data_IF_583435114149
#
_entry.id   IF_583435114149
#
_cell.length_a   1.000
_cell.length_b   1.000
_cell.length_c   1.000
_cell.angle_alpha   90.00
_cell.angle_beta   90.00
_cell.angle_gamma   90.00
#
_symmetry.space_group_name_H-M   'P 1'
#
loop_
_entity.id
_entity.type
_entity.pdbx_description
1 polymer ?
#
# COMPACT_ATOMS: atom_id res chain seq x y z
N UNK A 1 0.32 -22.75 6.28
CA UNK A 1 0.45 -22.20 4.58
C UNK A 1 1.65 -22.20 4.16
N UNK A 2 1.80 -22.22 2.94
CA UNK A 2 3.25 -21.60 1.96
C UNK A 2 2.61 -21.59 0.68
N UNK A 3 3.39 -20.22 0.27
CA UNK A 3 3.28 -19.54 -1.19
C UNK A 3 3.70 -20.63 -2.14
N UNK A 4 2.98 -20.96 -2.80
CA UNK A 4 3.18 -21.75 -3.72
C UNK A 4 3.70 -21.51 -4.96
N UNK A 5 2.96 -20.30 -5.63
CA UNK A 5 3.27 -19.43 -6.60
C UNK A 5 3.33 -17.94 -6.72
N UNK A 6 3.36 -17.52 -6.78
CA UNK A 6 3.44 -15.72 -7.36
C UNK A 6 3.43 -15.23 -8.97
N UNK A 7 2.10 -15.13 -9.37
CA UNK A 7 1.41 -15.43 -10.51
C UNK A 7 0.99 -13.74 -11.07
N UNK A 8 2.12 -13.23 -12.25
CA UNK A 8 1.37 -11.97 -12.54
C UNK A 8 0.19 -12.34 -13.31
N UNK A 9 -0.63 -10.86 -12.68
CA UNK A 9 -2.02 -11.19 -13.50
C UNK A 9 -2.07 -10.61 -15.42
N UNK A 10 -2.63 -11.46 -15.94
CA UNK A 10 -1.90 -11.40 -17.08
C UNK A 10 -3.44 -10.31 -18.08
N UNK A 11 -3.64 -9.52 -17.30
CA UNK A 11 -4.76 -8.50 -17.72
C UNK A 11 -3.92 -6.86 -16.77
N UNK A 12 -3.19 -7.07 -15.98
CA UNK A 12 -2.52 -6.18 -15.48
C UNK A 12 -0.61 -6.48 -14.69
N UNK A 13 0.11 -6.50 -15.91
CA UNK A 13 1.20 -6.68 -15.67
C UNK A 13 1.79 -6.05 -13.92
N UNK A 14 1.52 -5.14 -13.94
CA UNK A 14 1.73 -4.64 -12.21
C UNK A 14 1.20 -5.01 -11.38
N UNK A 15 0.55 -5.87 -11.61
CA UNK A 15 -0.15 -7.00 -10.09
C UNK A 15 0.26 -8.04 -10.11
N UNK A 16 0.99 -8.94 -9.01
CA UNK A 16 0.77 -10.33 -8.54
C UNK A 16 -0.09 -10.74 -7.98
N UNK A 17 -0.83 -12.06 -8.30
CA UNK A 17 -1.50 -12.81 -7.28
C UNK A 17 -0.27 -13.78 -6.54
N UNK A 18 -0.69 -13.71 -5.37
CA UNK A 18 -0.03 -14.79 -4.28
C UNK A 18 -0.99 -16.05 -4.57
N UNK A 19 -0.06 -17.00 -4.86
CA UNK A 19 -1.05 -18.68 -4.84
C UNK A 19 -0.77 -19.19 -3.15
N UNK A 20 -1.73 -19.93 -2.74
CA UNK A 20 -1.90 -20.79 -1.43
C UNK A 20 -2.56 -21.56 -1.80
N UNK A 21 -2.27 -23.06 -1.57
CA UNK A 21 -3.13 -24.15 -1.87
C UNK A 21 -3.92 -24.31 -3.26
N UNK A 22 -3.13 -23.66 -4.07
CA UNK A 22 -3.97 -23.20 -5.20
C UNK A 22 -5.14 -22.30 -5.72
N UNK A 23 -4.55 -21.65 -4.45
CA UNK A 23 -5.91 -20.42 -4.69
C UNK A 23 -5.29 -19.23 -4.77
N UNK A 24 -5.69 -18.11 -5.22
CA UNK A 24 -5.14 -16.63 -4.75
C UNK A 24 -5.90 -16.24 -3.68
N UNK A 25 -5.10 -16.40 -2.33
CA UNK A 25 -5.25 -15.70 -1.61
C UNK A 25 -5.70 -14.04 -1.06
N UNK A 26 -3.97 -13.53 -2.76
CA UNK A 26 -3.98 -11.62 -2.30
C UNK A 26 -3.37 -11.48 -3.23
N UNK A 27 -3.49 -10.14 -4.00
CA UNK A 27 -3.20 -9.13 -5.42
C UNK A 27 -2.47 -8.16 -4.84
N UNK A 28 -1.25 -8.37 -5.38
CA UNK A 28 -0.45 -6.94 -4.73
C UNK A 28 0.70 -6.44 -5.97
N UNK A 29 0.87 -5.01 -5.78
CA UNK A 29 1.56 -4.52 -6.67
C UNK A 29 2.54 -4.97 -6.91
N UNK A 30 3.39 -5.34 -8.49
CA UNK A 30 4.72 -6.40 -8.73
C UNK A 30 5.50 -5.87 -8.07
N UNK A 31 5.77 -4.05 -8.17
CA UNK A 31 7.15 -3.69 -6.80
C UNK A 31 7.15 -4.02 -5.49
N UNK A 32 5.84 -4.45 -4.91
CA UNK A 32 6.06 -4.68 -3.39
C UNK A 32 6.57 -6.22 -2.91
N UNK A 33 6.82 -6.95 -3.89
CA UNK A 33 6.95 -8.79 -3.69
C UNK A 33 8.15 -8.63 -3.02
N UNK A 34 8.96 -8.18 -3.05
CA UNK A 34 10.26 -7.81 -2.30
C UNK A 34 10.31 -7.18 -1.68
N UNK A 35 10.23 -6.43 -0.94
CA UNK A 35 9.29 -5.41 0.29
C UNK A 35 8.42 -6.11 1.21
N UNK A 36 8.09 -6.62 0.74
CA UNK A 36 6.82 -7.37 1.68
C UNK A 36 7.39 -8.90 2.30
N UNK A 37 8.61 -9.35 1.34
CA UNK A 37 9.08 -10.52 2.24
C UNK A 37 8.89 -11.92 0.94
N UNK A 38 7.76 -11.56 -0.19
CA UNK A 38 7.01 -12.72 -0.26
C UNK A 38 7.64 -13.50 -1.71
N UNK A 39 8.04 -14.65 -1.45
CA UNK A 39 8.23 -15.58 -2.35
C UNK A 39 7.82 -17.11 -1.75
N UNK A 40 8.20 -17.62 -3.53
CA UNK A 40 7.80 -19.29 -3.46
C UNK A 40 8.45 -20.10 -2.33
N UNK A 41 7.57 -21.09 -1.56
CA UNK A 41 8.17 -21.79 0.06
C UNK A 41 8.15 -20.81 1.19
N UNK A 42 7.99 -19.52 1.20
CA UNK A 42 7.52 -18.68 2.34
C UNK A 42 6.36 -18.70 3.37
N UNK A 43 6.33 -19.12 4.44
CA UNK A 43 5.24 -19.16 5.23
C UNK A 43 4.00 -18.09 4.86
N UNK A 44 3.18 -18.80 4.44
CA UNK A 44 1.74 -17.38 4.71
C UNK A 44 0.96 -17.80 5.91
N UNK A 45 1.15 -17.18 6.72
CA UNK A 45 1.10 -16.75 8.60
C UNK A 45 0.05 -15.42 8.18
N UNK A 46 -0.41 -15.42 9.85
CA UNK A 46 -1.34 -14.24 9.77
C UNK A 46 -0.52 -12.72 10.26
N UNK A 47 0.99 -12.96 10.25
CA UNK A 47 1.87 -11.69 10.40
C UNK A 47 2.40 -11.20 8.46
N UNK A 48 2.12 -12.30 8.06
CA UNK A 48 2.66 -12.37 6.38
C UNK A 48 1.37 -11.26 5.63
N UNK A 49 -0.22 -11.77 6.16
CA UNK A 49 -1.21 -11.52 6.38
C UNK A 49 -1.42 -10.06 5.99
N UNK A 50 -1.00 -9.61 7.32
CA UNK A 50 -1.26 -8.18 7.87
C UNK A 50 -0.16 -7.53 6.76
N UNK A 51 0.75 -7.99 7.17
CA UNK A 51 1.64 -7.01 6.16
C UNK A 51 1.22 -6.59 4.47
N UNK A 52 1.03 -7.32 4.01
CA UNK A 52 0.17 -7.50 2.61
C UNK A 52 -0.94 -6.73 2.88
N UNK A 53 -2.15 -6.74 3.75
CA UNK A 53 -3.38 -5.98 3.91
C UNK A 53 -2.95 -4.57 3.85
N UNK A 54 -2.02 -4.64 4.79
CA UNK A 54 -1.44 -3.07 5.08
C UNK A 54 -0.86 -2.41 4.34
N UNK A 55 -0.05 -2.87 2.92
CA UNK A 55 0.57 -2.81 1.98
C UNK A 55 -0.47 -2.14 0.98
N UNK A 56 -1.33 -2.51 0.72
CA UNK A 56 -2.93 -2.94 -0.08
C UNK A 56 -3.61 -1.25 0.54
N UNK A 57 -3.71 -1.02 1.81
CA UNK A 57 -4.04 -0.48 2.72
C UNK A 57 -3.29 1.14 1.85
N UNK A 58 -2.04 0.86 1.95
CA UNK A 58 -1.37 2.15 2.18
C UNK A 58 -1.10 2.52 0.16
N UNK A 59 -0.98 1.38 -0.50
CA UNK A 59 -1.24 1.64 -1.78
C UNK A 59 -2.73 2.54 -2.74
N UNK A 60 -3.84 1.62 -1.54
CA UNK A 60 -4.77 2.49 -2.44
C UNK A 60 -5.11 4.48 -1.65
N UNK A 61 -4.70 4.06 -0.74
CA UNK A 61 -4.57 5.50 0.38
C UNK A 61 -3.67 6.95 -0.77
N UNK A 62 -2.47 6.05 -1.64
CA UNK A 62 -1.37 6.67 -2.57
C UNK A 62 -2.11 7.18 -3.44
N UNK A 63 -2.91 5.55 -3.96
CA UNK A 63 -3.79 6.44 -5.61
C UNK A 63 -4.97 7.14 -4.93
N UNK A 64 -5.74 7.49 -4.02
CA UNK A 64 -6.90 7.94 -3.56
C UNK A 64 -5.67 9.66 -3.74
N UNK A 65 -4.66 9.63 -2.99
CA UNK A 65 -3.92 10.87 -2.56
C UNK A 65 -3.58 11.66 -3.85
N UNK A 66 -2.95 10.75 -5.22
CA UNK A 66 -2.53 10.78 -6.26
C UNK A 66 -3.55 11.47 -6.88
N UNK A 67 -5.09 11.17 -7.40
CA UNK A 67 -6.38 11.33 -7.44
C UNK A 67 -6.29 12.92 -6.75
N UNK A 68 -6.88 13.10 -5.71
CA UNK A 68 -6.42 14.58 -5.01
C UNK A 68 -5.90 15.48 -5.62
N UNK A 69 -4.45 15.23 -5.34
CA UNK A 69 -3.53 16.30 -6.36
C UNK A 69 -3.71 16.69 -7.70
N UNK A 70 -4.09 15.82 -8.53
CA UNK A 70 -4.20 16.14 -9.53
C UNK A 70 -5.55 16.91 -9.90
N UNK A 71 -7.01 16.63 -8.91
CA UNK A 71 -7.79 18.00 -8.43
C UNK A 71 -7.44 19.04 -8.70
N UNK A 72 -5.95 19.37 -7.71
CA UNK A 72 -5.74 20.67 -7.27
C UNK A 72 -5.85 20.72 -5.88
N UNK A 73 -5.90 19.95 -4.88
CA UNK A 73 -6.04 19.34 -3.38
C UNK A 73 -4.47 20.15 -2.78
N UNK A 74 -4.78 21.00 -2.46
CA UNK A 74 -3.41 21.12 -1.94
C UNK A 74 -2.64 20.11 -0.62
N UNK A 75 -1.54 19.93 -0.97
CA UNK A 75 -0.66 19.19 -0.55
C UNK A 75 -1.18 18.85 1.07
N UNK A 76 -1.10 20.24 2.11
CA UNK A 76 -1.47 20.16 3.35
C UNK A 76 -2.75 19.78 3.56
N UNK A 77 -3.61 19.53 2.70
CA UNK A 77 -5.57 18.87 3.07
C UNK A 77 -5.17 17.24 2.69
N UNK A 78 -4.37 16.56 2.16
CA UNK A 78 -4.69 15.56 1.70
C UNK A 78 -4.85 14.29 3.05
N UNK A 79 -4.44 14.39 4.22
CA UNK A 79 -4.02 14.21 5.29
C UNK A 79 -5.91 13.44 5.83
N UNK A 80 -6.33 15.40 6.08
CA UNK A 80 -7.49 15.02 6.21
C UNK A 80 -8.66 14.51 5.25
N UNK A 81 -8.71 14.77 3.44
CA UNK A 81 -9.25 14.25 2.77
C UNK A 81 -9.13 12.80 2.75
N UNK A 82 -7.79 12.13 2.83
CA UNK A 82 -8.00 10.98 2.77
C UNK A 82 -8.62 10.14 4.45
N UNK A 83 -8.57 10.58 5.69
CA UNK A 83 -8.81 10.60 6.61
C UNK A 83 -10.59 10.46 6.15
N UNK A 84 -11.18 11.45 5.61
CA UNK A 84 -12.39 11.34 5.31
C UNK A 84 -13.06 10.54 4.39
N UNK A 85 -12.12 9.73 3.56
CA UNK A 85 -12.08 8.63 3.13
C UNK A 85 -12.15 7.46 3.10
N UNK A 86 -12.44 7.14 5.19
CA UNK A 86 -12.01 6.01 5.67
C UNK A 86 -10.74 5.37 5.32
N UNK A 87 -9.79 5.88 4.89
CA UNK A 87 -8.43 5.14 5.11
C UNK A 87 -8.17 5.28 6.44
N UNK A 88 -7.02 4.14 7.16
CA UNK A 88 -6.49 4.30 8.12
C UNK A 88 -5.83 5.60 8.36
N UNK A 89 -5.52 6.08 9.71
CA UNK A 89 -3.94 6.89 10.03
C UNK A 89 -3.00 6.07 9.25
N UNK A 90 -2.95 4.93 9.79
CA UNK A 90 -1.37 4.34 9.50
C UNK A 90 -1.17 4.50 7.90
N UNK A 91 -2.04 4.11 7.51
CA UNK A 91 -2.07 4.05 6.14
C UNK A 91 -1.95 5.00 5.32
N UNK A 92 -2.51 6.00 5.77
CA UNK A 92 -2.43 7.66 4.78
C UNK A 92 -1.06 8.08 5.57
N UNK A 93 -0.24 8.03 6.62
CA UNK A 93 1.07 8.49 7.18
C UNK A 93 1.76 7.40 6.09
N UNK A 94 1.66 6.05 5.82
CA UNK A 94 2.90 5.27 5.26
C UNK A 94 2.87 6.12 3.49
N UNK A 95 1.53 6.30 3.07
CA UNK A 95 1.04 6.61 1.82
C UNK A 95 1.46 8.03 1.80
N UNK A 96 1.71 9.05 2.41
CA UNK A 96 2.14 10.67 2.62
C UNK A 96 3.63 10.46 2.10
N UNK A 97 4.48 9.33 3.77
CA UNK A 97 5.32 9.11 3.37
C UNK A 97 6.49 8.96 2.09
N UNK A 98 5.32 7.59 1.26
CA UNK A 98 6.13 6.96 0.15
C UNK A 98 5.80 8.15 -1.33
N UNK A 99 4.69 8.73 -1.14
CA UNK A 99 4.74 10.60 -2.11
C UNK A 99 5.80 11.38 -1.88
N UNK A 100 6.24 11.70 -0.74
CA UNK A 100 7.09 12.61 -0.40
C UNK A 100 8.19 11.93 -0.79
N UNK A 101 8.84 10.65 -0.66
CA UNK A 101 9.90 10.34 -0.98
C UNK A 101 10.11 9.91 -2.68
N UNK A 102 9.08 9.53 -3.66
CA UNK A 102 8.76 9.22 -4.79
C UNK A 102 9.07 11.05 -5.47
N UNK A 103 9.09 12.31 -4.25
CA UNK A 103 9.01 13.63 -4.76
C UNK A 103 7.80 14.05 -5.73
N UNK A 104 6.65 13.70 -5.26
CA UNK A 104 5.44 14.42 -5.32
C UNK A 104 5.06 15.22 -4.28
N UNK A 105 5.62 14.96 -3.07
CA UNK A 105 5.11 16.33 -1.94
C UNK A 105 6.71 17.44 -1.57
N UNK A 106 5.94 18.29 -1.49
CA UNK A 106 7.52 19.16 -1.89
C UNK A 106 7.89 19.21 -0.03
N UNK A 107 6.96 18.49 0.74
CA UNK A 107 7.31 18.98 1.99
C UNK A 107 6.90 17.59 3.07
N UNK A 108 7.34 17.21 3.85
CA UNK A 108 7.73 15.71 4.41
C UNK A 108 6.23 15.85 5.24
N UNK A 109 5.62 14.54 5.33
CA UNK A 109 4.25 14.53 6.04
C UNK A 109 4.50 15.25 7.57
N UNK A 110 3.93 15.81 8.34
CA UNK A 110 3.25 16.30 9.34
C UNK A 110 2.85 15.53 9.84
N UNK A 111 3.19 14.33 10.31
CA UNK A 111 3.10 13.64 11.82
C UNK A 111 2.56 14.03 12.85
N UNK A 112 1.29 14.40 12.90
CA UNK A 112 0.57 14.93 14.43
C UNK A 112 1.91 15.09 15.45
N UNK A 113 2.60 15.43 15.93
CA UNK A 113 3.04 15.61 16.91
C UNK A 113 1.60 15.04 18.24
N UNK A 114 1.57 14.04 18.93
CA UNK A 114 1.12 13.77 19.44
C UNK A 114 0.98 14.65 20.93
N UNK A 115 0.22 15.37 21.22
CA UNK A 115 0.11 16.36 22.46
C UNK A 115 0.37 15.47 23.91
N UNK A 116 1.60 15.21 24.25
CA UNK A 116 1.55 14.96 26.23
C UNK A 116 0.19 15.04 26.13
#
# INVERSE_FOLDING_TARGET
>A
MNIEALRTEPDDPGLTGVVVEGRIVSVVPTHDIEALGLAVGQPWDQATQSRVEHSLLVDRARRDALILLADGVAEQHLNQKLTAQDHSPEAVSDALEHLHADGWLTSPPSVGADPE
#
